data_IF_086965154217
#
_entry.id   IF_086965154217
#
_cell.length_a   1.000
_cell.length_b   1.000
_cell.length_c   1.000
_cell.angle_alpha   90.00
_cell.angle_beta   90.00
_cell.angle_gamma   90.00
#
_symmetry.space_group_name_H-M   'P 1'
#
loop_
_entity.id
_entity.type
_entity.pdbx_description
1 polymer ?
#
# COMPACT_ATOMS: atom_id res chain seq x y z
N UNK A 1 -24.83 -14.98 -1.20
CA UNK A 1 -23.96 -13.47 -0.54
C UNK A 1 -24.76 -12.53 -0.90
N UNK A 2 -25.01 -11.44 -0.27
CA UNK A 2 -26.04 -10.58 -0.29
C UNK A 2 -25.93 -9.75 -1.73
N UNK A 3 -26.94 -8.91 -1.84
CA UNK A 3 -27.02 -7.87 -2.91
C UNK A 3 -26.00 -7.17 -2.62
N UNK A 4 -25.55 -6.62 -2.00
CA UNK A 4 -24.84 -4.91 -1.33
C UNK A 4 -23.29 -6.33 -1.59
N UNK A 5 -22.56 -6.93 -1.13
CA UNK A 5 -21.94 -8.07 -1.77
C UNK A 5 -21.67 -7.99 -2.85
N UNK A 6 -22.50 -8.81 -3.50
CA UNK A 6 -22.46 -8.79 -5.07
C UNK A 6 -22.36 -7.23 -6.15
N UNK A 7 -22.72 -6.49 -5.27
CA UNK A 7 -22.53 -5.17 -6.23
C UNK A 7 -20.92 -4.46 -5.19
N UNK A 8 -20.55 -4.59 -4.84
CA UNK A 8 -18.83 -4.47 -4.25
C UNK A 8 -17.90 -5.32 -4.83
N UNK A 9 -18.63 -6.69 -5.28
CA UNK A 9 -17.80 -7.09 -6.30
C UNK A 9 -17.77 -6.74 -7.47
N UNK A 10 -18.59 -5.76 -8.37
CA UNK A 10 -18.71 -5.05 -9.46
C UNK A 10 -17.31 -3.97 -8.99
N UNK A 11 -17.42 -3.32 -8.06
CA UNK A 11 -16.97 -2.24 -8.12
C UNK A 11 -15.10 -2.41 -8.03
N UNK A 12 -15.55 -3.75 -7.78
CA UNK A 12 -13.51 -4.15 -7.53
C UNK A 12 -13.29 -4.44 -8.51
N UNK A 13 -14.45 -4.79 -9.50
CA UNK A 13 -13.36 -4.85 -11.24
C UNK A 13 -12.61 -3.83 -11.74
N UNK A 14 -12.89 -2.78 -10.83
CA UNK A 14 -12.52 -1.28 -11.85
C UNK A 14 -10.85 -1.01 -11.10
N UNK A 15 -9.98 -0.86 -11.65
CA UNK A 15 -9.10 -0.24 -11.22
C UNK A 15 -8.03 0.96 -12.53
N UNK A 16 -6.97 1.20 -12.04
CA UNK A 16 -6.53 2.25 -12.79
C UNK A 16 -5.78 1.07 -14.18
N UNK A 17 -5.75 0.14 -13.94
CA UNK A 17 -5.50 -0.76 -15.76
C UNK A 17 -6.50 -0.77 -16.01
N UNK A 18 -7.52 -0.86 -15.57
CA UNK A 18 -9.38 -0.86 -16.15
C UNK A 18 -9.79 -0.05 -15.20
N UNK A 19 -10.15 1.48 -16.09
CA UNK A 19 -10.25 2.60 -15.85
C UNK A 19 -11.87 2.63 -15.81
N UNK A 20 -12.22 1.81 -17.44
CA UNK A 20 -13.93 1.69 -17.60
C UNK A 20 -14.29 -0.04 -18.28
N UNK A 21 -15.39 -0.44 -17.87
CA UNK A 21 -15.67 -1.75 -18.35
C UNK A 21 -17.43 -2.20 -19.13
N UNK A 22 -16.81 -2.75 -19.70
CA UNK A 22 -18.71 -3.18 -20.42
C UNK A 22 -19.12 -4.07 -19.86
N UNK A 23 -20.60 -4.03 -20.02
CA UNK A 23 -20.97 -5.39 -19.60
C UNK A 23 -20.65 -6.78 -19.56
N UNK A 24 -19.91 -7.08 -20.79
CA UNK A 24 -19.36 -8.21 -20.90
C UNK A 24 -18.03 -8.47 -20.25
N UNK A 25 -16.94 -7.48 -20.03
CA UNK A 25 -16.08 -7.41 -19.07
C UNK A 25 -17.12 -7.95 -17.67
N UNK A 26 -17.47 -6.86 -17.48
CA UNK A 26 -17.78 -7.05 -15.94
C UNK A 26 -18.70 -9.02 -15.66
N UNK A 27 -19.02 -9.10 -16.79
CA UNK A 27 -19.55 -10.52 -16.27
C UNK A 27 -18.49 -11.70 -16.35
N UNK A 28 -17.30 -11.06 -17.61
CA UNK A 28 -16.52 -12.18 -17.32
C UNK A 28 -15.30 -12.41 -15.72
N UNK A 29 -15.36 -11.07 -15.56
CA UNK A 29 -14.41 -10.96 -14.21
C UNK A 29 -15.04 -11.47 -12.84
N UNK A 30 -16.39 -11.61 -12.88
CA UNK A 30 -17.40 -12.01 -11.79
C UNK A 30 -18.02 -13.00 -12.13
N UNK A 31 -17.96 -13.73 -13.32
CA UNK A 31 -18.87 -14.96 -13.20
C UNK A 31 -20.48 -14.70 -12.94
N UNK A 32 -21.01 -13.98 -12.66
CA UNK A 32 -22.32 -13.88 -12.66
C UNK A 32 -23.39 -14.04 -13.65
N UNK A 33 -24.49 -14.52 -13.53
CA UNK A 33 -25.63 -14.38 -14.41
C UNK A 33 -26.03 -12.66 -14.99
N UNK A 34 -26.45 -12.71 -16.38
CA UNK A 34 -26.70 -11.57 -17.45
C UNK A 34 -27.64 -10.82 -16.81
N UNK A 35 -28.66 -11.61 -16.04
CA UNK A 35 -29.95 -10.78 -15.01
C UNK A 35 -29.39 -10.50 -13.67
N UNK A 36 -28.39 -11.25 -12.83
CA UNK A 36 -28.19 -10.36 -12.02
C UNK A 36 -27.20 -9.00 -12.11
N UNK A 37 -26.36 -9.27 -13.35
CA UNK A 37 -25.03 -7.98 -13.44
C UNK A 37 -26.15 -7.06 -13.91
N UNK A 38 -26.82 -7.66 -14.77
CA UNK A 38 -27.51 -6.14 -15.43
C UNK A 38 -28.93 -5.44 -14.60
N UNK A 39 -29.33 -6.13 -13.21
CA UNK A 39 -29.78 -5.69 -12.31
C UNK A 39 -28.57 -4.45 -11.34
N UNK A 40 -27.76 -5.17 -10.91
CA UNK A 40 -26.61 -4.90 -10.49
C UNK A 40 -25.50 -3.50 -10.52
N UNK A 41 -25.61 -3.38 -12.17
CA UNK A 41 -24.75 -2.35 -13.14
C UNK A 41 -26.12 -1.17 -12.87
N UNK A 42 -27.60 -1.42 -13.39
CA UNK A 42 -28.53 -0.31 -13.17
C UNK A 42 -28.53 0.22 -11.81
N UNK A 43 -28.59 -0.31 -11.07
CA UNK A 43 -28.37 0.18 -9.19
C UNK A 43 -27.33 0.73 -8.88
N UNK A 44 -26.55 0.38 -9.12
CA UNK A 44 -24.84 1.27 -9.26
C UNK A 44 -24.92 2.02 -9.87
N UNK A 45 -25.59 2.23 -10.77
CA UNK A 45 -25.83 3.61 -11.97
C UNK A 45 -26.45 4.31 -11.27
N UNK A 46 -27.98 4.04 -10.73
CA UNK A 46 -29.04 4.72 -10.49
C UNK A 46 -28.33 5.41 -9.05
N UNK A 47 -27.92 4.86 -8.30
CA UNK A 47 -27.16 5.88 -6.83
C UNK A 47 -26.08 6.44 -7.17
N UNK A 48 -25.41 6.81 -8.37
CA UNK A 48 -24.26 7.59 -9.00
C UNK A 48 -23.13 6.91 -8.65
N UNK A 49 -22.96 5.61 -8.08
CA UNK A 49 -21.63 4.85 -8.11
C UNK A 49 -20.75 4.44 -8.83
N UNK A 50 -21.77 4.11 -10.18
CA UNK A 50 -21.46 4.13 -11.38
C UNK A 50 -22.08 5.46 -12.44
N UNK A 51 -21.32 5.03 -13.39
CA UNK A 51 -21.93 6.31 -14.38
C UNK A 51 -21.82 5.16 -15.85
N UNK A 52 -22.39 5.52 -17.07
CA UNK A 52 -22.56 4.92 -18.26
C UNK A 52 -22.34 5.92 -18.87
N UNK A 53 -21.21 5.33 -19.78
CA UNK A 53 -20.64 6.53 -21.12
C UNK A 53 -22.23 6.17 -22.19
N UNK A 54 -22.52 7.28 -22.56
CA UNK A 54 -23.62 7.24 -23.59
C UNK A 54 -23.84 6.66 -24.78
N UNK A 55 -22.18 6.97 -25.29
CA UNK A 55 -21.75 6.29 -26.99
C UNK A 55 -21.39 5.13 -25.98
N UNK A 56 -20.32 4.85 -26.25
CA UNK A 56 -19.95 3.14 -25.64
C UNK A 56 -20.38 2.24 -25.01
N UNK A 57 -21.26 2.80 -24.00
CA UNK A 57 -22.42 2.07 -23.15
C UNK A 57 -21.42 1.59 -21.99
N UNK A 58 -19.84 1.72 -22.23
CA UNK A 58 -19.39 1.41 -21.09
C UNK A 58 -19.28 1.82 -19.51
N UNK A 59 -19.13 0.98 -18.41
CA UNK A 59 -19.52 2.04 -17.16
C UNK A 59 -17.78 2.38 -16.26
N UNK A 60 -17.89 3.39 -15.92
CA UNK A 60 -17.14 3.52 -15.48
C UNK A 60 -17.06 4.11 -13.37
N UNK A 61 -16.45 4.54 -12.65
CA UNK A 61 -17.08 4.78 -11.63
C UNK A 61 -17.61 6.57 -11.44
N UNK A 62 -18.61 6.27 -11.23
CA UNK A 62 -19.70 7.88 -11.22
C UNK A 62 -19.36 8.80 -9.96
N UNK A 63 -19.49 9.93 -10.23
CA UNK A 63 -19.73 10.75 -9.54
C UNK A 63 -19.56 11.28 -7.50
N UNK A 64 -20.36 10.29 -7.11
CA UNK A 64 -20.36 9.35 -5.52
C UNK A 64 -18.95 8.98 -5.16
N UNK A 65 -18.32 7.98 -6.31
CA UNK A 65 -16.94 7.50 -5.82
C UNK A 65 -16.07 8.59 -5.92
N UNK A 66 -16.11 9.75 -6.47
CA UNK A 66 -15.09 10.67 -6.56
C UNK A 66 -15.72 11.36 -5.15
N UNK A 67 -16.45 11.98 -4.70
CA UNK A 67 -17.29 12.63 -3.64
C UNK A 67 -16.69 11.79 -2.33
N UNK A 68 -17.31 10.60 -2.13
CA UNK A 68 -16.76 9.98 -0.99
C UNK A 68 -14.91 9.21 -1.46
N UNK A 69 -14.46 9.69 -2.38
CA UNK A 69 -12.97 9.36 -1.91
C UNK A 69 -12.02 10.44 -1.67
N UNK A 70 -12.74 11.61 -2.30
CA UNK A 70 -12.34 13.27 -1.28
C UNK A 70 -12.27 12.76 0.26
N UNK A 71 -13.58 12.35 0.77
CA UNK A 71 -13.87 12.88 2.26
C UNK A 71 -12.71 11.73 2.72
N UNK A 72 -12.66 10.31 1.94
CA UNK A 72 -11.35 9.52 2.54
C UNK A 72 -10.45 9.88 3.37
N UNK A 73 -9.88 10.32 4.49
CA UNK A 73 -8.69 10.39 4.77
C UNK A 73 -8.28 12.28 4.14
N UNK A 74 -9.21 13.25 3.78
CA UNK A 74 -9.38 14.56 3.44
C UNK A 74 -8.56 15.08 4.38
N UNK A 75 -8.72 14.96 6.34
CA UNK A 75 -8.20 15.78 6.91
C UNK A 75 -6.34 14.57 7.67
N UNK A 76 -6.07 13.77 6.98
CA UNK A 76 -5.43 13.23 6.90
C UNK A 76 -3.69 13.81 7.65
N UNK A 77 -3.30 14.22 8.68
CA UNK A 77 -2.30 15.25 8.84
C UNK A 77 -1.20 14.29 8.76
N UNK A 78 -1.41 12.74 9.58
CA UNK A 78 -0.04 11.92 9.03
C UNK A 78 0.52 11.63 7.80
N UNK A 79 -0.70 11.58 6.52
CA UNK A 79 -0.14 11.38 4.90
C UNK A 79 0.35 12.44 4.94
N UNK A 80 -0.22 13.87 5.22
CA UNK A 80 -0.16 14.61 4.63
C UNK A 80 1.41 15.81 4.98
N UNK A 81 2.16 14.94 6.54
CA UNK A 81 2.90 15.32 6.87
C UNK A 81 4.19 14.02 5.97
N UNK A 82 4.02 13.17 6.08
CA UNK A 82 4.60 12.38 5.53
C UNK A 82 4.91 12.21 4.57
N UNK A 83 4.17 13.24 3.14
CA UNK A 83 4.41 13.25 1.85
C UNK A 83 5.30 14.56 1.71
N UNK A 84 5.16 15.38 2.49
CA UNK A 84 6.08 16.38 2.55
C UNK A 84 7.47 16.06 2.87
N UNK A 85 8.02 15.37 3.69
CA UNK A 85 8.80 14.65 4.07
C UNK A 85 9.82 13.81 2.91
N UNK A 86 8.70 12.79 2.53
CA UNK A 86 9.04 11.77 1.33
C UNK A 86 9.30 12.74 0.13
N UNK A 87 8.73 14.12 0.01
CA UNK A 87 9.13 15.00 -0.96
C UNK A 87 10.93 14.93 -1.24
N UNK A 88 11.36 15.31 -0.01
CA UNK A 88 12.43 15.94 0.77
C UNK A 88 13.18 14.74 0.06
N UNK A 89 12.76 13.48 0.45
CA UNK A 89 13.59 12.17 0.50
C UNK A 89 14.26 11.82 -0.85
N UNK A 90 13.04 11.58 -1.79
CA UNK A 90 12.74 11.56 -3.55
C UNK A 90 13.72 12.55 -4.00
N UNK A 91 13.74 13.73 -4.07
CA UNK A 91 14.42 14.75 -4.52
C UNK A 91 15.97 14.57 -4.31
N UNK A 92 16.34 14.03 -2.69
CA UNK A 92 17.95 13.99 -2.96
C UNK A 92 18.25 12.99 -3.44
N UNK A 93 17.33 11.48 -2.97
CA UNK A 93 17.81 10.26 -4.06
C UNK A 93 17.32 10.06 -5.06
N UNK A 94 16.74 11.08 -5.80
CA UNK A 94 16.19 10.73 -7.41
C UNK A 94 15.06 9.36 -7.65
N UNK A 95 14.90 8.90 -6.57
CA UNK A 95 13.72 7.72 -6.41
C UNK A 95 12.16 7.81 -6.41
N UNK A 96 11.29 7.07 -6.50
CA UNK A 96 10.13 7.46 -6.57
C UNK A 96 9.67 6.83 -5.38
N UNK A 97 8.99 7.50 -4.65
CA UNK A 97 8.46 7.60 -2.62
C UNK A 97 7.19 7.01 -2.74
N UNK A 98 6.50 5.91 -1.82
CA UNK A 98 5.16 5.59 -1.97
C UNK A 98 4.58 5.65 -0.63
N UNK A 99 3.49 6.32 -0.32
CA UNK A 99 2.69 6.17 0.98
C UNK A 99 1.10 5.19 0.94
N UNK A 100 1.53 3.94 2.04
CA UNK A 100 0.52 2.50 1.70
C UNK A 100 0.13 2.70 3.13
N UNK A 101 -1.11 2.04 2.63
CA UNK A 101 -1.83 1.37 3.99
C UNK A 101 -1.99 -0.36 3.74
N UNK A 102 -2.41 -0.78 5.19
CA UNK A 102 -2.75 -1.82 5.24
C UNK A 102 -3.97 -2.07 5.11
N UNK A 103 -4.74 -3.05 4.33
CA UNK A 103 -6.23 -3.52 4.65
C UNK A 103 -6.16 -5.39 3.98
N UNK A 104 -6.39 -5.73 5.00
CA UNK A 104 -6.27 -6.91 5.58
C UNK A 104 -4.51 -7.61 5.51
N UNK A 105 -4.42 -8.58 4.07
CA UNK A 105 -2.73 -8.38 4.20
C UNK A 105 -2.59 -8.16 3.13
N UNK A 106 -3.14 -7.10 2.57
CA UNK A 106 -2.84 -6.62 1.39
C UNK A 106 -2.20 -4.82 1.60
N UNK A 107 -1.51 -4.39 1.03
CA UNK A 107 -1.02 -2.54 1.04
C UNK A 107 -2.12 -2.33 0.22
N UNK A 108 -2.27 -1.15 0.20
CA UNK A 108 -2.76 -0.01 -0.96
C UNK A 108 -2.03 1.23 -0.40
N UNK A 109 -1.64 1.51 -1.99
CA UNK A 109 -1.23 2.91 -2.44
C UNK A 109 -2.01 3.96 -2.12
N UNK A 110 -1.57 5.05 -1.74
CA UNK A 110 -2.79 5.99 -1.19
C UNK A 110 -1.89 7.62 -2.19
N UNK A 111 -0.44 7.22 -1.98
CA UNK A 111 0.12 8.28 -2.75
C UNK A 111 1.27 8.16 -3.06
N UNK A 112 1.92 8.42 -4.29
CA UNK A 112 3.35 8.40 -5.17
C UNK A 112 3.98 9.80 -5.11
N UNK A 113 5.16 10.18 -4.74
CA UNK A 113 6.27 10.90 -4.99
C UNK A 113 7.46 10.63 -6.05
N UNK A 114 6.89 11.35 -7.05
CA UNK A 114 8.27 11.06 -8.07
C UNK A 114 9.45 11.48 -7.63
N UNK A 115 10.50 10.59 -8.03
CA UNK A 115 11.97 11.37 -7.74
C UNK A 115 12.11 11.92 -9.23
N UNK A 116 12.90 12.12 -9.53
CA UNK A 116 14.07 12.60 -10.54
C UNK A 116 14.59 11.35 -11.97
N UNK A 117 14.84 10.12 -11.28
CA UNK A 117 15.35 8.92 -12.13
C UNK A 117 14.06 8.12 -13.25
N UNK A 118 14.53 8.79 -14.63
CA UNK A 118 13.79 8.14 -15.55
C UNK A 118 13.30 6.45 -15.69
N UNK A 119 13.96 5.76 -14.64
CA UNK A 119 13.38 4.74 -14.10
C UNK A 119 12.31 4.92 -13.42
N UNK A 120 11.74 4.37 -13.40
CA UNK A 120 10.24 4.88 -12.90
C UNK A 120 9.78 3.62 -12.13
N UNK A 121 9.84 2.46 -11.42
CA UNK A 121 8.36 1.72 -10.82
C UNK A 121 7.08 2.08 -10.68
N UNK A 122 6.11 2.51 -11.30
CA UNK A 122 4.86 2.77 -11.35
C UNK A 122 3.88 2.24 -10.38
N UNK A 123 3.57 2.19 -9.02
CA UNK A 123 2.58 1.62 -8.59
C UNK A 123 1.57 2.81 -8.23
N UNK A 124 0.40 2.85 -9.13
CA UNK A 124 -0.86 3.96 -8.74
C UNK A 124 -1.66 3.90 -7.78
N UNK A 125 -1.94 5.15 -7.33
CA UNK A 125 -3.02 5.05 -5.92
C UNK A 125 -4.46 4.48 -6.19
N UNK A 126 -4.44 3.39 -5.46
CA UNK A 126 -5.20 2.46 -5.05
C UNK A 126 -4.73 0.96 -5.66
N UNK A 127 -3.36 0.92 -6.43
CA UNK A 127 -3.01 -0.46 -7.05
C UNK A 127 -2.57 -1.11 -5.36
N UNK A 128 -2.99 -2.28 -5.35
CA UNK A 128 -3.19 -3.15 -3.91
C UNK A 128 -2.39 -4.58 -4.72
N UNK A 129 -1.22 -4.44 -3.32
CA UNK A 129 -0.07 -5.62 -3.70
C UNK A 129 -0.12 -6.26 -1.93
N UNK A 130 0.22 -7.95 -2.08
CA UNK A 130 0.58 -8.05 -0.81
C UNK A 130 1.31 -7.50 0.04
N UNK A 131 1.31 -7.38 1.07
CA UNK A 131 2.59 -6.65 2.23
C UNK A 131 3.47 -7.40 2.57
N UNK A 132 3.11 -9.12 2.14
CA UNK A 132 4.31 -9.63 2.70
C UNK A 132 5.56 -9.51 1.65
N UNK A 133 5.13 -8.93 0.44
CA UNK A 133 6.14 -8.68 -0.77
C UNK A 133 6.81 -7.78 -0.85
N UNK A 134 6.10 -6.56 0.20
CA UNK A 134 6.85 -5.24 -0.41
C UNK A 134 7.44 -4.53 1.24
N UNK A 135 8.26 -4.33 0.66
CA UNK A 135 9.50 -3.40 2.40
C UNK A 135 8.10 -2.37 3.28
N UNK A 136 7.39 -1.56 2.25
CA UNK A 136 6.35 -0.67 3.62
C UNK A 136 5.81 -1.84 3.47
N UNK A 137 4.97 -2.59 3.55
CA UNK A 137 3.85 -3.51 3.72
C UNK A 137 4.52 -4.38 4.84
N UNK A 138 5.38 -5.20 4.85
CA UNK A 138 6.10 -5.68 6.05
C UNK A 138 6.74 -4.78 7.17
N UNK A 139 7.37 -3.38 6.73
CA UNK A 139 7.69 -2.85 7.97
C UNK A 139 6.06 -2.77 8.79
N UNK A 140 4.74 -2.40 8.15
CA UNK A 140 3.47 -2.34 8.72
C UNK A 140 3.06 -3.15 9.26
N UNK A 141 3.45 -4.65 8.90
CA UNK A 141 3.10 -5.77 9.46
C UNK A 141 4.28 -6.42 10.59
N UNK A 142 5.24 -5.62 10.69
CA UNK A 142 5.94 -6.08 11.88
C UNK A 142 5.88 -4.76 12.83
N UNK A 143 4.60 -4.23 13.08
CA UNK A 143 4.47 -3.00 14.03
C UNK A 143 2.97 -3.64 14.50
N UNK A 144 2.24 -5.08 14.11
CA UNK A 144 1.24 -5.92 14.60
C UNK A 144 1.85 -7.03 15.45
N UNK A 145 1.11 -7.02 16.72
CA UNK A 145 1.22 -8.53 17.42
C UNK A 145 1.41 -9.84 16.13
N UNK A 146 1.80 -11.08 16.75
CA UNK A 146 1.69 -11.83 16.06
C UNK A 146 0.53 -12.54 15.50
N UNK A 147 -0.41 -12.47 16.92
CA UNK A 147 -1.46 -13.01 16.29
C UNK A 147 -2.14 -12.41 15.27
N UNK A 148 -2.45 -10.69 15.40
CA UNK A 148 -2.67 -9.97 14.60
C UNK A 148 -2.21 -10.39 12.70
N UNK A 149 -0.83 -10.35 13.08
CA UNK A 149 -0.24 -10.76 11.79
C UNK A 149 -1.30 -12.35 11.13
N UNK A 150 -1.05 -13.21 12.15
CA UNK A 150 -1.79 -14.70 11.75
C UNK A 150 -3.23 -14.45 11.26
N UNK A 151 -3.91 -13.80 12.13
CA UNK A 151 -5.63 -13.34 11.25
C UNK A 151 -5.79 -12.72 10.07
N UNK A 152 -4.81 -12.22 9.42
CA UNK A 152 -4.34 -11.30 8.04
C UNK A 152 -4.10 -12.18 7.01
N UNK A 153 -3.28 -12.92 7.32
CA UNK A 153 -2.50 -13.79 6.81
C UNK A 153 -3.63 -15.26 5.97
N UNK A 154 -3.92 -15.42 4.67
CA UNK A 154 -4.57 -16.42 4.77
C UNK A 154 -4.27 -17.41 4.82
N UNK A 155 -5.08 -18.61 5.13
CA UNK A 155 -4.62 -20.13 5.61
C UNK A 155 -3.59 -20.75 4.75
N UNK A 156 -4.63 -20.37 3.16
CA UNK A 156 -3.46 -20.85 1.87
C UNK A 156 -2.82 -19.75 1.64
N UNK A 157 -1.00 -19.97 2.35
CA UNK A 157 -0.66 -18.73 1.67
C UNK A 157 -0.39 -18.55 0.70
N UNK A 158 0.13 -16.80 0.01
CA UNK A 158 -0.07 -17.10 -1.31
C UNK A 158 0.63 -17.06 -2.09
N UNK A 159 0.62 -17.34 -3.40
CA UNK A 159 1.76 -17.54 -4.29
C UNK A 159 2.22 -16.29 -4.57
N UNK A 160 3.36 -16.29 -3.92
CA UNK A 160 4.35 -14.77 -4.45
C UNK A 160 5.66 -15.07 -5.01
N UNK A 161 6.58 -14.08 -5.92
CA UNK A 161 7.53 -14.29 -6.50
C UNK A 161 8.85 -15.12 -5.48
N UNK A 162 9.56 -15.61 -6.12
CA UNK A 162 10.22 -16.58 -5.24
C UNK A 162 11.25 -16.02 -4.30
N UNK A 163 11.93 -14.82 -4.55
CA UNK A 163 12.40 -14.01 -3.01
C UNK A 163 11.39 -13.17 -2.35
N UNK A 164 10.08 -13.80 -2.77
CA UNK A 164 9.89 -13.11 -1.21
C UNK A 164 9.22 -14.08 -0.02
N UNK A 165 8.83 -13.83 1.25
CA UNK A 165 8.52 -14.88 2.24
C UNK A 165 7.70 -15.77 1.84
N UNK A 166 8.46 -17.52 1.17
CA UNK A 166 7.27 -18.34 0.74
C UNK A 166 6.55 -19.20 1.89
N UNK A 167 6.81 -18.68 3.27
CA UNK A 167 5.89 -19.41 4.22
C UNK A 167 5.29 -18.38 5.32
N UNK A 168 4.53 -18.72 6.45
CA UNK A 168 4.42 -17.91 7.24
C UNK A 168 5.35 -17.55 8.41
N UNK A 169 6.66 -18.82 8.53
CA UNK A 169 7.49 -19.13 9.31
C UNK A 169 8.80 -18.01 8.59
N UNK A 170 8.96 -17.94 7.07
CA UNK A 170 10.09 -17.20 6.63
C UNK A 170 8.96 -15.51 6.61
N UNK A 171 8.12 -14.90 6.71
CA UNK A 171 7.60 -13.93 6.88
C UNK A 171 8.17 -13.69 8.24
N UNK A 172 7.83 -14.30 9.46
CA UNK A 172 7.67 -13.98 11.08
C UNK A 172 9.48 -13.68 11.12
N UNK A 173 10.22 -14.46 10.67
CA UNK A 173 11.63 -14.30 10.94
C UNK A 173 12.03 -13.10 9.87
N UNK A 174 11.70 -12.78 8.99
CA UNK A 174 11.63 -10.89 8.48
C UNK A 174 11.52 -10.19 9.03
N UNK A 175 10.04 -10.54 9.94
CA UNK A 175 9.36 -9.31 10.50
C UNK A 175 9.96 -9.07 11.65
N UNK A 176 10.89 -9.83 12.78
CA UNK A 176 11.33 -9.73 13.25
C UNK A 176 13.04 -9.05 13.31
N UNK A 177 13.61 -9.30 12.22
CA UNK A 177 14.63 -8.25 11.30
C UNK A 177 13.92 -7.04 11.69
N UNK A 178 12.85 -6.76 11.32
CA UNK A 178 12.32 -5.06 10.63
C UNK A 178 12.19 -4.35 12.24
N UNK A 179 11.40 -5.77 12.89
CA UNK A 179 11.37 -4.93 14.55
C UNK A 179 12.86 -4.65 14.70
N UNK A 180 13.49 -5.05 14.67
CA UNK A 180 15.08 -5.30 15.54
C UNK A 180 15.95 -3.98 14.92
N UNK A 181 15.49 -3.66 13.57
CA UNK A 181 16.85 -2.43 13.05
C UNK A 181 15.57 -1.20 12.26
N UNK A 182 14.61 -1.47 12.46
CA UNK A 182 13.26 -0.42 11.93
C UNK A 182 13.27 -0.27 10.60
N UNK A 183 13.99 -1.11 10.03
CA UNK A 183 13.90 -0.52 8.51
C UNK A 183 13.59 -2.39 7.83
N UNK A 184 12.73 -2.07 6.57
CA UNK A 184 12.21 -3.30 5.73
C UNK A 184 12.81 -2.99 4.58
N UNK A 185 13.28 -4.31 3.98
CA UNK A 185 13.76 -4.17 2.27
C UNK A 185 13.07 -4.91 1.65
N UNK A 186 12.99 -4.84 0.16
CA UNK A 186 12.82 -5.83 -0.53
C UNK A 186 13.64 -6.08 -1.73
N UNK A 187 13.61 -7.23 -2.81
CA UNK A 187 14.48 -6.64 -4.14
C UNK A 187 14.22 -8.19 -4.39
N UNK A 188 13.72 -7.50 -5.98
CA UNK A 188 13.07 -8.66 -6.81
C UNK A 188 12.15 -9.48 -6.26
N UNK A 189 10.80 -8.94 -5.32
CA UNK A 189 9.98 -9.50 -4.42
C UNK A 189 8.55 -9.44 -4.85
N UNK A 190 8.46 -8.35 -5.06
CA UNK A 190 6.90 -7.87 -5.71
C UNK A 190 6.65 -8.00 -7.65
N UNK A 191 7.92 -7.33 -7.83
CA UNK A 191 8.16 -6.85 -8.62
C UNK A 191 9.53 -7.48 -9.52
N UNK A 192 9.87 -8.27 -10.15
CA UNK A 192 11.09 -8.26 -10.76
C UNK A 192 11.80 -7.17 -11.19
N UNK A 193 12.92 -7.07 -11.06
CA UNK A 193 14.21 -5.72 -11.26
C UNK A 193 13.47 -4.53 -10.44
N UNK A 194 12.63 -4.21 -9.41
CA UNK A 194 12.72 -3.81 -8.26
C UNK A 194 13.10 -3.96 -6.86
N UNK A 195 14.08 -3.29 -6.53
CA UNK A 195 14.20 -3.05 -5.04
C UNK A 195 13.62 -1.76 -4.39
N UNK A 196 13.35 -2.04 -2.93
CA UNK A 196 12.86 -0.97 -2.34
C UNK A 196 13.21 -1.03 -0.76
N UNK A 197 13.10 0.40 0.18
CA UNK A 197 13.40 0.40 1.20
C UNK A 197 12.47 0.90 1.81
N UNK A 198 12.04 0.50 3.42
CA UNK A 198 10.73 1.72 3.92
C UNK A 198 10.66 0.98 5.46
N UNK A 199 9.69 1.75 5.84
CA UNK A 199 9.23 1.75 7.55
C UNK A 199 7.85 2.34 7.60
N UNK A 200 7.54 1.88 8.97
CA UNK A 200 6.02 2.19 9.26
C UNK A 200 6.28 3.15 10.20
N UNK A 201 5.16 3.79 9.51
CA UNK A 201 5.02 5.13 10.55
C UNK A 201 3.43 4.80 11.72
N UNK A 202 3.07 5.34 12.60
CA UNK A 202 2.17 5.30 13.78
C UNK A 202 1.70 6.55 14.34
N UNK A 203 0.77 6.64 14.17
CA UNK A 203 0.41 8.19 14.77
C UNK A 203 0.18 8.26 16.24
N UNK A 204 0.44 8.28 17.48
CA UNK A 204 0.40 8.00 18.80
C UNK A 204 -0.93 8.35 18.94
N UNK A 205 -1.46 9.91 18.51
CA UNK A 205 -3.19 10.10 18.98
C UNK A 205 -4.15 9.76 18.24
N UNK A 206 -4.23 9.11 16.45
CA UNK A 206 -4.80 8.67 16.62
C UNK A 206 -4.75 7.10 16.28
N UNK A 207 -3.40 6.55 16.66
CA UNK A 207 -3.21 5.39 16.03
C UNK A 207 -3.30 4.66 14.65
N UNK A 208 -3.11 5.55 13.66
CA UNK A 208 -2.96 4.91 12.50
C UNK A 208 -1.72 4.85 12.10
N UNK A 209 -2.11 4.06 10.55
CA UNK A 209 -0.58 3.57 10.56
C UNK A 209 -0.27 4.23 9.19
N UNK A 210 0.84 4.15 8.61
CA UNK A 210 1.23 4.17 7.31
C UNK A 210 2.42 3.50 6.85
N UNK A 211 2.75 2.98 5.76
CA UNK A 211 3.76 2.42 5.29
C UNK A 211 4.57 3.00 4.49
N UNK A 212 5.46 3.97 4.49
CA UNK A 212 6.15 4.87 3.52
C UNK A 212 7.72 4.00 2.91
N UNK A 213 7.56 4.07 1.54
CA UNK A 213 9.30 2.96 1.23
C UNK A 213 9.69 4.33 -0.25
N UNK A 214 10.74 4.13 -0.70
CA UNK A 214 11.17 4.66 -1.92
C UNK A 214 11.61 2.81 -2.51
N UNK A 215 11.36 3.46 -3.56
CA UNK A 215 11.88 2.37 -4.90
C UNK A 215 12.54 2.50 -5.95
N UNK A 216 13.54 1.40 -6.29
CA UNK A 216 14.58 1.89 -7.03
C UNK A 216 14.70 0.89 -8.36
N UNK A 217 15.21 0.67 -9.36
CA UNK A 217 15.94 -0.12 -10.06
C UNK A 217 16.97 -1.28 -9.25
N UNK A 218 16.91 -2.57 -9.24
CA UNK A 218 17.81 -3.20 -8.85
C UNK A 218 19.41 -3.54 -9.25
N UNK A 219 18.94 -3.50 -10.72
CA UNK A 219 20.22 -3.54 -11.73
C UNK A 219 20.66 -1.85 -11.62
N UNK A 220 20.08 -1.02 -11.68
CA UNK A 220 20.40 0.30 -11.96
C UNK A 220 21.03 1.33 -11.13
N UNK A 221 20.72 0.47 -9.52
CA UNK A 221 21.21 1.49 -8.86
C UNK A 221 22.11 0.81 -7.68
N UNK A 222 23.59 1.42 -7.26
CA UNK A 222 24.81 1.14 -6.87
C UNK A 222 24.29 0.52 -5.26
N UNK A 223 25.32 0.02 -4.83
CA UNK A 223 25.23 -0.02 -3.61
C UNK A 223 25.48 1.25 -2.53
N UNK A 224 26.20 2.31 -2.85
CA UNK A 224 26.19 3.33 -2.44
C UNK A 224 24.77 4.20 -2.32
N UNK A 225 24.51 4.12 -3.53
CA UNK A 225 23.17 4.60 -3.55
C UNK A 225 21.84 4.03 -2.63
N UNK A 226 21.87 2.81 -2.58
CA UNK A 226 21.17 2.15 -1.74
C UNK A 226 21.17 2.04 -0.21
N UNK A 227 22.40 2.33 0.20
CA UNK A 227 22.31 2.57 1.26
C UNK A 227 22.47 4.05 1.59
N UNK A 228 22.83 5.15 0.76
CA UNK A 228 21.88 6.52 0.96
C UNK A 228 20.55 6.70 0.81
N UNK A 229 19.71 6.19 -0.02
CA UNK A 229 18.22 6.12 0.22
C UNK A 229 18.09 5.02 1.81
N UNK A 230 18.36 4.37 2.23
CA UNK A 230 18.42 3.89 4.15
C UNK A 230 19.03 5.36 4.66
N UNK A 231 19.97 5.89 4.98
CA UNK A 231 20.31 7.19 5.58
C UNK A 231 18.89 8.10 5.60
N UNK A 232 18.80 8.62 4.24
CA UNK A 232 17.23 9.60 3.90
C UNK A 232 16.29 9.18 4.87
N UNK A 233 16.11 7.74 4.58
CA UNK A 233 14.79 7.28 5.08
C UNK A 233 14.74 7.05 6.58
N UNK A 234 15.88 6.83 7.11
CA UNK A 234 16.22 6.80 8.82
C UNK A 234 15.81 7.53 9.09
N UNK A 235 16.65 9.25 8.51
CA UNK A 235 16.73 10.20 9.08
C UNK A 235 14.99 10.70 9.17
N UNK A 236 14.68 10.68 8.24
CA UNK A 236 12.85 10.87 7.92
C UNK A 236 11.92 10.13 9.24
N UNK A 237 12.64 8.80 9.19
CA UNK A 237 11.69 8.38 10.30
C UNK A 237 12.04 8.36 11.82
N UNK A 238 12.86 8.75 11.96
CA UNK A 238 13.34 9.43 13.65
C UNK A 238 12.53 11.02 13.15
N UNK A 239 12.73 11.51 12.51
CA UNK A 239 12.17 12.80 12.78
C UNK A 239 10.61 13.10 12.89
N UNK A 240 9.94 11.72 11.68
CA UNK A 240 8.42 12.09 11.86
C UNK A 240 7.39 11.13 12.93
N UNK A 241 8.57 9.97 13.62
CA UNK A 241 8.51 9.44 14.90
C UNK A 241 7.85 10.41 16.48
N UNK A 242 9.22 11.35 16.25
CA UNK A 242 9.12 12.16 17.05
C UNK A 242 7.81 13.38 16.78
N UNK A 243 7.70 13.60 15.77
CA UNK A 243 6.03 14.41 15.71
C UNK A 243 5.01 14.15 15.85
N UNK A 244 4.98 12.61 15.41
CA UNK A 244 3.67 12.19 15.67
C UNK A 244 3.32 11.32 17.03
N UNK A 245 4.61 11.52 17.97
CA UNK A 245 4.44 10.69 19.25
C UNK A 245 4.45 9.01 18.64
N UNK A 246 5.00 8.65 17.73
CA UNK A 246 4.88 7.36 16.92
C UNK A 246 5.67 6.38 18.59
N UNK A 247 4.99 4.91 19.12
CA UNK A 247 4.85 4.22 20.05
C UNK A 247 6.41 4.26 20.16
N UNK A 248 7.09 3.58 18.73
CA UNK A 248 8.48 3.25 19.13
C UNK A 248 9.56 4.13 18.78
N UNK A 249 9.52 5.00 19.16
CA UNK A 249 10.18 6.05 19.61
C UNK A 249 10.13 5.96 21.14
N UNK A 250 9.52 6.00 22.11
CA UNK A 250 9.98 5.87 23.23
C UNK A 250 10.61 4.06 23.65
N UNK A 251 10.29 3.21 23.01
CA UNK A 251 10.68 2.29 23.25
C UNK A 251 12.95 1.99 22.85
N UNK A 252 13.20 2.91 21.71
CA UNK A 252 14.69 2.75 20.99
C UNK A 252 14.94 3.55 22.51
N UNK A 253 14.23 4.61 22.94
CA UNK A 253 14.72 5.73 23.99
C UNK A 253 14.95 5.03 24.86
N UNK A 254 13.85 4.19 25.55
CA UNK A 254 14.14 2.98 26.53
C UNK A 254 15.08 2.22 26.54
N UNK A 255 15.26 1.64 25.88
CA UNK A 255 16.50 0.88 25.59
C UNK A 255 17.91 1.32 25.40
N UNK A 256 18.56 2.74 25.29
CA UNK A 256 19.65 3.74 25.01
C UNK A 256 20.30 3.91 26.36
N UNK A 257 18.75 4.37 27.43
CA UNK A 257 18.48 4.96 28.86
C UNK A 257 18.80 3.55 29.68
N UNK A 258 19.04 2.32 29.16
CA UNK A 258 19.38 0.93 30.31
C UNK A 258 18.37 1.13 31.21
N UNK A 259 16.91 1.52 31.64
CA UNK A 259 16.06 1.12 32.31
C UNK A 259 15.19 0.03 32.12
N UNK A 260 15.88 -0.94 33.12
CA UNK A 260 15.01 -2.03 33.28
C UNK A 260 13.58 -1.78 34.30
#
# INVERSE_FOLDING_TARGET
>A
MSALTNAIEILRCFSSARPDLSFADVMALTGKPKSSTSRLLRSLRDCGLLEQDPHTRRYRPGLLTFELGRLHRAHDDLISMAERELREVCARTGHTGYIAVLDGYEQVVLRIVPGSNPLRVVNPPGQRTPALATSNGRAMLARLSDEDIRARVPAAYPKLPRNSPQSFRQLMTRLDEIRRTGVSEAADESIEGVGSQGFALKSGETGEMIGIAVSYSVQATTAAERANVRRELAAMAAKLRRMTGDPSDQDAARIQTGTR
#
